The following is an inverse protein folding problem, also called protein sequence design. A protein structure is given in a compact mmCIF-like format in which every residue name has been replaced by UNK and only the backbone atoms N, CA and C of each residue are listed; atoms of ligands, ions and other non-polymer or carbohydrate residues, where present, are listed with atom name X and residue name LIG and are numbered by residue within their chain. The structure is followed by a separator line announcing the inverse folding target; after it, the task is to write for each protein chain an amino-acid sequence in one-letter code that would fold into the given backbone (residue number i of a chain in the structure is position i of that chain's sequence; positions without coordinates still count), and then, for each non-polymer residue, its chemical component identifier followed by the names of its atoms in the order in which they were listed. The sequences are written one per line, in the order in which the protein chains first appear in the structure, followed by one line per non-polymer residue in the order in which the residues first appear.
data_IF_482754071960
#
_entry.id   IF_482754071960
#
_cell.length_a   1.000
_cell.length_b   1.000
_cell.length_c   1.000
_cell.angle_alpha   90.00
_cell.angle_beta   90.00
_cell.angle_gamma   90.00
#
_symmetry.space_group_name_H-M   'P 1'
#
loop_
_entity.id
_entity.type
_entity.pdbx_description
1 polymer ?
#
# COMPACT_ATOMS: atom_id res chain seq x y z
N UNK A 1 19.26 -26.30 3.75
CA UNK A 1 17.96 -25.75 3.73
C UNK A 1 17.31 -26.57 2.67
N UNK A 2 15.98 -27.06 2.99
CA UNK A 2 15.23 -28.05 2.18
C UNK A 2 14.49 -27.21 1.18
N UNK A 3 14.11 -27.33 0.17
CA UNK A 3 13.75 -27.09 -0.69
C UNK A 3 11.99 -26.34 -0.63
N UNK A 4 11.58 -27.07 0.02
CA UNK A 4 10.63 -26.46 0.88
C UNK A 4 10.35 -25.47 2.01
N UNK A 5 11.29 -25.54 2.74
CA UNK A 5 11.86 -24.75 3.94
C UNK A 5 11.71 -22.99 3.25
N UNK A 6 12.63 -23.31 2.21
CA UNK A 6 12.74 -21.88 1.19
C UNK A 6 11.79 -21.61 0.49
N UNK A 7 10.96 -22.02 -0.10
CA UNK A 7 9.39 -21.97 -0.59
C UNK A 7 8.03 -21.16 0.54
N UNK A 8 8.18 -22.20 1.91
CA UNK A 8 7.84 -21.74 2.91
C UNK A 8 8.37 -20.06 3.42
N UNK A 9 9.18 -20.55 3.55
CA UNK A 9 9.91 -18.69 3.65
C UNK A 9 9.53 -17.60 2.92
N UNK A 10 9.63 -17.89 1.50
CA UNK A 10 9.43 -16.86 0.06
C UNK A 10 7.98 -16.63 0.67
N UNK A 11 6.95 -17.36 0.49
CA UNK A 11 5.42 -17.07 0.78
C UNK A 11 5.28 -16.35 2.59
N UNK A 12 5.81 -16.64 3.59
CA UNK A 12 5.89 -15.58 4.06
C UNK A 12 6.35 -14.20 4.31
N UNK A 13 7.24 -14.36 2.89
CA UNK A 13 7.86 -12.51 2.61
C UNK A 13 6.63 -12.08 2.00
N UNK A 14 6.04 -12.66 1.21
CA UNK A 14 4.68 -12.28 0.18
C UNK A 14 4.03 -11.67 1.11
N UNK A 15 3.49 -12.49 2.10
CA UNK A 15 2.43 -12.36 3.08
C UNK A 15 2.62 -10.88 3.55
N UNK A 16 3.91 -10.84 4.68
CA UNK A 16 4.45 -10.02 5.46
C UNK A 16 4.33 -8.67 4.39
N UNK A 17 5.02 -8.95 3.14
CA UNK A 17 5.33 -7.28 2.26
C UNK A 17 3.94 -6.99 1.79
N UNK A 18 3.09 -7.62 1.85
CA UNK A 18 1.37 -7.46 1.28
C UNK A 18 1.00 -7.34 2.15
N UNK A 19 1.08 -7.39 4.08
CA UNK A 19 0.71 -6.46 4.99
C UNK A 19 1.15 -5.40 5.27
N UNK A 20 2.76 -5.05 4.65
CA UNK A 20 3.07 -4.06 4.83
C UNK A 20 2.51 -2.84 3.96
N UNK A 21 2.40 -3.23 2.64
CA UNK A 21 1.69 -2.10 1.41
C UNK A 21 0.39 -1.82 1.81
N UNK A 22 -0.28 -2.63 2.36
CA UNK A 22 -1.67 -2.28 2.86
C UNK A 22 -1.64 -1.02 3.96
N UNK A 23 -0.66 -1.46 4.95
CA UNK A 23 -0.62 -0.38 6.48
C UNK A 23 0.07 0.90 5.89
N UNK A 24 1.09 1.14 4.70
CA UNK A 24 1.42 1.88 4.17
C UNK A 24 0.29 3.05 3.58
N UNK A 25 -0.24 1.92 2.54
CA UNK A 25 -1.49 2.46 2.04
C UNK A 25 -2.51 3.22 2.93
N UNK A 26 -2.92 2.69 3.89
CA UNK A 26 -3.81 3.01 5.39
C UNK A 26 -2.97 4.36 5.60
N UNK A 27 -1.70 4.62 5.92
CA UNK A 27 -0.96 5.59 6.57
C UNK A 27 -0.95 6.72 5.21
N UNK A 28 -0.52 6.19 4.01
CA UNK A 28 -0.61 7.79 3.25
C UNK A 28 -2.16 8.58 3.22
N UNK A 29 -3.16 7.30 3.02
CA UNK A 29 -4.70 7.97 3.10
C UNK A 29 -4.99 8.78 4.05
N UNK A 30 -4.57 8.55 5.49
CA UNK A 30 -4.44 9.39 6.87
C UNK A 30 -3.83 10.51 6.37
N UNK A 31 -2.41 10.28 6.33
CA UNK A 31 -1.70 12.41 5.99
C UNK A 31 -2.88 12.54 5.29
N UNK A 32 -3.62 12.18 4.03
CA UNK A 32 -4.14 13.20 3.13
C UNK A 32 -5.22 13.53 3.71
N UNK A 33 -5.87 12.75 4.40
CA UNK A 33 -7.34 12.90 4.93
C UNK A 33 -6.86 13.89 5.96
N UNK A 34 -5.62 14.02 7.16
CA UNK A 34 -5.12 15.25 7.88
C UNK A 34 -5.14 16.38 7.49
N UNK A 35 -4.48 16.63 6.38
CA UNK A 35 -3.70 17.59 5.77
C UNK A 35 -5.51 18.32 5.06
N UNK A 36 -6.04 17.96 4.36
CA UNK A 36 -7.93 17.92 4.31
C UNK A 36 -8.61 18.99 5.38
N UNK A 37 -8.05 18.14 6.37
CA UNK A 37 -8.93 18.45 7.58
C UNK A 37 -8.25 19.80 8.33
N UNK A 38 -7.25 20.06 8.05
CA UNK A 38 -6.60 20.84 8.41
C UNK A 38 -6.76 22.40 7.80
N UNK A 39 -6.91 22.29 6.22
CA UNK A 39 -6.96 22.95 5.49
C UNK A 39 -8.47 23.35 5.77
N UNK A 40 -9.83 22.62 5.79
CA UNK A 40 -10.57 22.61 6.60
C UNK A 40 -10.98 23.79 7.76
N UNK A 41 -10.18 23.36 9.21
CA UNK A 41 -10.18 24.19 9.90
C UNK A 41 -9.41 25.24 9.65
N UNK A 42 -8.65 25.86 8.90
CA UNK A 42 -8.00 26.96 8.43
C UNK A 42 -9.02 27.58 8.19
N UNK A 43 -10.14 27.20 6.78
CA UNK A 43 -10.85 28.09 6.47
C UNK A 43 -12.24 28.43 7.21
N UNK A 44 -12.47 27.42 8.48
CA UNK A 44 -13.66 27.78 9.02
C UNK A 44 -12.52 28.91 10.20
N UNK A 45 -11.93 29.02 10.73
CA UNK A 45 -10.85 30.01 12.12
C UNK A 45 -10.96 31.56 10.60
N UNK A 46 -11.94 31.52 9.59
CA UNK A 46 -11.56 32.74 8.92
C UNK A 46 -9.80 33.16 9.03
N UNK A 47 -8.89 32.12 8.34
CA UNK A 47 -7.69 32.54 8.04
C UNK A 47 -7.60 33.18 6.73
N UNK A 48 -6.75 33.96 6.02
CA UNK A 48 -6.18 35.30 5.41
C UNK A 48 -6.84 34.43 3.75
N UNK A 49 -7.79 35.17 3.29
CA UNK A 49 -8.60 34.45 2.29
C UNK A 49 -7.35 34.02 0.86
N UNK A 50 -6.63 34.82 1.01
CA UNK A 50 -5.67 35.46 -0.11
C UNK A 50 -4.40 34.18 0.05
N UNK A 51 -4.01 33.80 1.35
CA UNK A 51 -3.41 32.29 1.61
C UNK A 51 -3.84 31.12 1.56
N UNK A 52 -5.34 31.56 1.88
CA UNK A 52 -6.39 29.86 2.07
C UNK A 52 -6.12 29.83 0.37
N UNK A 53 -6.59 30.29 -0.54
CA UNK A 53 -6.37 29.83 -1.81
C UNK A 53 -5.34 28.94 -2.60
N UNK A 54 -4.02 29.52 -2.15
CA UNK A 54 -2.87 28.55 -2.56
C UNK A 54 -2.64 27.76 -1.37
N UNK A 55 -3.05 27.69 -0.64
CA UNK A 55 -3.17 25.86 0.69
C UNK A 55 -4.11 25.27 -0.29
N UNK A 56 -5.21 25.32 -0.36
CA UNK A 56 -6.43 24.51 -1.35
C UNK A 56 -5.82 24.31 -2.49
N UNK A 57 -5.03 25.17 -3.27
CA UNK A 57 -4.13 24.88 -4.52
C UNK A 57 -3.24 23.23 -3.76
N UNK A 58 -2.39 23.51 -3.34
CA UNK A 58 -1.41 22.89 -2.85
C UNK A 58 -1.80 21.16 -1.97
N UNK A 59 -2.91 21.43 -1.53
CA UNK A 59 -3.65 20.28 -1.12
C UNK A 59 -4.46 19.31 -1.98
N UNK A 60 -5.00 20.09 -3.14
CA UNK A 60 -5.70 19.36 -4.48
C UNK A 60 -4.36 18.30 -5.06
N UNK A 61 -3.09 19.56 -4.91
CA UNK A 61 -1.91 18.74 -6.07
C UNK A 61 -1.47 17.66 -4.66
N UNK A 62 -1.68 17.32 -3.99
CA UNK A 62 -1.07 16.55 -2.92
C UNK A 62 -1.89 15.43 -2.55
N UNK A 63 -3.09 15.33 -2.64
CA UNK A 63 -4.38 14.58 -3.18
C UNK A 63 -3.66 13.92 -4.66
N UNK A 64 -3.98 14.75 -5.13
CA UNK A 64 -3.45 14.17 -6.51
C UNK A 64 -2.68 12.86 -6.28
N UNK A 65 -1.47 13.55 -6.00
CA UNK A 65 0.00 12.64 -5.96
C UNK A 65 -0.55 11.95 -5.38
N UNK A 66 -0.94 11.81 -3.87
CA UNK A 66 -1.59 10.27 -3.00
C UNK A 66 -2.33 9.44 -3.62
N UNK A 67 -3.33 9.77 -4.74
CA UNK A 67 -4.07 8.77 -5.93
C UNK A 67 -2.96 8.45 -6.67
N UNK A 68 -2.40 8.59 -7.18
CA UNK A 68 -1.52 7.93 -8.36
C UNK A 68 -0.89 6.96 -7.36
N UNK A 69 -0.26 7.80 -6.14
CA UNK A 69 1.05 6.71 -5.65
C UNK A 69 0.12 5.14 -5.00
N UNK A 70 -1.05 5.29 -4.46
CA UNK A 70 -1.94 4.70 -3.98
C UNK A 70 -2.26 3.48 -4.93
N UNK A 71 -2.65 4.47 -6.49
CA UNK A 71 -2.91 3.15 -7.30
C UNK A 71 -2.06 2.78 -7.76
N UNK A 72 -0.70 3.16 -7.85
CA UNK A 72 1.07 2.38 -8.24
C UNK A 72 0.88 1.13 -7.05
N UNK A 73 1.20 1.40 -5.98
CA UNK A 73 0.69 0.24 -5.11
C UNK A 73 -0.28 -0.74 -5.11
N UNK A 74 -1.23 -0.25 -5.42
CA UNK A 74 -2.34 -1.16 -5.39
C UNK A 74 -2.25 -1.93 -7.15
N UNK A 75 -2.30 -1.26 -7.94
CA UNK A 75 -2.26 -2.20 -9.51
C UNK A 75 -0.66 -2.71 -10.05
N UNK A 76 0.41 -2.41 -9.60
CA UNK A 76 1.81 -2.75 -9.56
C UNK A 76 2.27 -3.93 -8.50
N UNK A 77 2.25 -3.40 -7.18
CA UNK A 77 3.25 -4.18 -6.35
C UNK A 77 2.28 -4.80 -5.30
N UNK A 78 0.77 -4.57 -5.09
CA UNK A 78 -0.40 -5.73 -4.25
C UNK A 78 -0.28 -6.70 -5.77
N UNK A 79 -0.84 -6.22 -6.88
CA UNK A 79 -1.06 -7.48 -8.19
C UNK A 79 0.03 -8.49 -8.28
N UNK A 80 1.77 -7.88 -8.06
CA UNK A 80 2.46 -8.58 -8.02
C UNK A 80 3.08 -9.65 -7.35
N UNK A 81 2.71 -9.22 -5.72
CA UNK A 81 2.96 -10.41 -4.82
C UNK A 81 1.80 -11.13 -4.59
N UNK A 82 0.41 -10.54 -4.79
CA UNK A 82 -0.59 -11.70 -5.00
C UNK A 82 -0.28 -12.75 -6.52
N UNK A 83 0.51 -12.06 -7.63
CA UNK A 83 0.76 -13.44 -7.84
C UNK A 83 1.94 -14.27 -8.24
N UNK A 84 2.74 -13.76 -7.14
CA UNK A 84 4.33 -14.46 -6.49
C UNK A 84 3.32 -15.60 -5.63
N UNK A 85 2.84 -15.10 -4.85
CA UNK A 85 1.94 -16.07 -3.49
C UNK A 85 1.30 -16.61 -3.92
N UNK A 86 0.56 -16.74 -4.64
CA UNK A 86 -0.18 -18.01 -5.74
C UNK A 86 1.12 -19.07 -6.35
N UNK A 87 1.94 -18.61 -7.16
CA UNK A 87 2.69 -19.09 -7.83
C UNK A 87 3.56 -20.18 -6.71
N UNK A 88 4.05 -19.80 -5.22
CA UNK A 88 5.07 -20.07 -4.54
C UNK A 88 3.95 -21.32 -3.27
N UNK A 89 2.84 -20.84 -3.46
CA UNK A 89 1.80 -21.63 -2.68
C UNK A 89 1.41 -22.98 -3.58
N UNK A 90 1.35 -23.04 -5.09
CA UNK A 90 1.34 -24.34 -6.16
C UNK A 90 2.64 -25.03 -5.64
N UNK A 91 4.18 -24.19 -5.96
CA UNK A 91 5.22 -24.86 -5.90
C UNK A 91 5.44 -25.48 -4.43
N UNK A 92 4.83 -25.05 -3.42
CA UNK A 92 5.14 -25.69 -2.01
C UNK A 92 4.20 -27.06 -1.78
N UNK A 93 3.52 -26.99 -2.35
CA UNK A 93 1.77 -27.91 -2.27
C UNK A 93 2.48 -29.26 -3.40
N UNK A 94 3.12 -28.50 -4.45
CA UNK A 94 3.33 -30.10 -5.15
C UNK A 94 5.21 -30.66 -4.59
N UNK A 95 5.76 -29.98 -4.00
CA UNK A 95 7.08 -30.31 -3.24
C UNK A 95 6.59 -31.53 -1.91
N UNK A 96 5.72 -30.67 -1.05
CA UNK A 96 5.03 -31.78 -0.05
C UNK A 96 4.33 -32.67 -0.30
N UNK A 97 4.03 -32.83 -1.64
CA UNK A 97 3.14 -34.46 -2.19
C UNK A 97 4.15 -35.08 -2.98
N UNK A 98 5.24 -34.72 -3.45
CA UNK A 98 6.36 -35.41 -4.00
C UNK A 98 6.76 -36.43 -2.60
N UNK A 99 6.92 -35.70 -1.33
CA UNK A 99 7.80 -36.11 -0.13
C UNK A 99 7.10 -37.34 -0.17
N UNK A 100 5.76 -37.26 0.08
CA UNK A 100 4.80 -38.06 0.77
C UNK A 100 4.74 -39.31 -0.11
N UNK A 101 5.70 -39.49 -1.47
CA UNK A 101 5.72 -40.93 -2.21
C UNK A 101 6.46 -41.71 -1.83
#
# INVERSE_FOLDING_TARGET
MSNEQSLADQLGWCISTKDFLNELNTEIRYVSNNYESTVEYLQQGGYMKEFLTDIQYMQQEFDESVGDLVYYVESEHLDYIDKKSHEVQGMLEEAMRLQNK
#
